data_IF_909939629886
#
_entry.id   IF_909939629886
#
_cell.length_a   1.000
_cell.length_b   1.000
_cell.length_c   1.000
_cell.angle_alpha   90.00
_cell.angle_beta   90.00
_cell.angle_gamma   90.00
#
_symmetry.space_group_name_H-M   'P 1'
#
loop_
_entity.id
_entity.type
_entity.pdbx_description
1 polymer ?
#
# COMPACT_ATOMS: atom_id res chain seq x y z
N UNK A 1 21.54 -29.68 10.02
CA UNK A 1 21.51 -29.31 8.53
C UNK A 1 20.36 -28.23 8.55
N UNK A 2 20.46 -27.23 8.51
CA UNK A 2 19.13 -26.28 8.66
C UNK A 2 18.97 -25.19 7.50
N UNK A 3 18.49 -25.35 6.46
CA UNK A 3 18.12 -24.46 5.18
C UNK A 3 17.84 -23.25 5.76
N UNK A 4 18.92 -21.98 5.54
CA UNK A 4 18.15 -20.63 5.60
C UNK A 4 17.94 -20.33 4.47
N UNK A 5 16.65 -19.97 3.51
CA UNK A 5 16.33 -19.66 3.21
C UNK A 5 16.25 -17.75 3.15
N UNK A 6 17.40 -17.43 2.95
CA UNK A 6 17.47 -15.80 2.91
C UNK A 6 17.11 -15.29 1.68
N UNK A 7 15.61 -15.38 1.19
CA UNK A 7 15.65 -14.73 -0.18
C UNK A 7 16.33 -13.16 0.11
N UNK A 8 17.40 -12.89 -0.65
CA UNK A 8 17.73 -11.15 -0.82
C UNK A 8 16.59 -10.37 -1.13
N UNK A 9 16.85 -9.31 -0.27
CA UNK A 9 15.93 -8.01 -0.47
C UNK A 9 15.91 -7.87 -1.71
N UNK A 10 14.92 -7.86 -2.31
CA UNK A 10 15.12 -7.38 -3.77
C UNK A 10 15.60 -6.08 -4.31
N UNK A 11 16.78 -6.14 -4.31
CA UNK A 11 17.61 -5.06 -5.37
C UNK A 11 16.85 -5.04 -6.03
N UNK A 12 15.50 -3.88 -6.11
CA UNK A 12 15.17 -3.53 -7.40
C UNK A 12 16.11 -2.93 -8.32
N UNK A 13 16.04 -3.33 -9.44
CA UNK A 13 16.49 -2.33 -10.48
C UNK A 13 15.62 -1.85 -10.63
N UNK A 14 15.11 -0.44 -10.40
CA UNK A 14 14.36 0.07 -11.01
C UNK A 14 14.12 0.25 -12.53
N UNK A 15 13.58 -0.57 -13.41
CA UNK A 15 13.90 -0.14 -14.72
C UNK A 15 12.51 0.07 -15.08
N UNK A 16 13.31 1.58 -15.23
CA UNK A 16 12.53 2.75 -16.33
C UNK A 16 12.31 1.85 -17.43
N UNK A 17 10.78 1.66 -17.73
CA UNK A 17 10.39 0.99 -19.10
C UNK A 17 10.24 2.76 -19.63
N UNK A 18 10.77 2.98 -20.57
CA UNK A 18 9.87 3.94 -21.28
C UNK A 18 8.65 3.26 -22.02
N UNK A 19 7.70 4.09 -21.80
CA UNK A 19 6.33 3.33 -22.59
C UNK A 19 6.73 4.93 -23.42
N UNK A 20 5.87 4.67 -24.93
CA UNK A 20 6.31 4.82 -26.07
C UNK A 20 4.87 5.95 -25.79
N UNK A 21 4.33 6.76 -25.52
CA UNK A 21 3.28 7.74 -25.66
C UNK A 21 2.77 7.97 -27.16
N UNK A 22 2.45 6.88 -27.86
CA UNK A 22 1.33 7.28 -29.11
C UNK A 22 0.14 8.20 -28.47
N UNK A 23 0.20 9.37 -29.49
CA UNK A 23 -0.91 10.04 -30.10
C UNK A 23 -2.09 8.65 -30.55
N UNK A 24 -3.20 8.32 -28.96
CA UNK A 24 -4.28 7.77 -29.41
C UNK A 24 -5.67 8.25 -29.83
N UNK A 25 -5.63 8.55 -31.54
CA UNK A 25 -6.50 9.02 -32.30
C UNK A 25 -7.15 8.59 -31.70
N UNK A 26 -8.48 8.86 -30.66
CA UNK A 26 -9.96 7.45 -30.38
C UNK A 26 -10.39 8.16 -31.75
N UNK A 27 -11.17 6.95 -31.92
CA UNK A 27 -12.13 7.01 -33.18
C UNK A 27 -13.06 8.05 -32.92
N UNK A 28 -13.92 8.28 -32.08
CA UNK A 28 -14.74 9.59 -31.19
C UNK A 28 -14.23 10.34 -30.34
N UNK A 29 -13.03 11.49 -31.12
CA UNK A 29 -12.81 12.29 -30.70
C UNK A 29 -14.06 13.26 -30.35
N UNK A 30 -14.11 13.60 -29.19
CA UNK A 30 -15.07 14.61 -28.82
C UNK A 30 -14.24 15.98 -28.75
N UNK A 31 -14.97 16.97 -29.95
CA UNK A 31 -14.38 17.81 -30.19
C UNK A 31 -13.69 18.98 -28.95
N UNK A 32 -12.20 19.62 -28.77
CA UNK A 32 -11.60 19.88 -28.32
C UNK A 32 -11.26 19.25 -26.68
N UNK A 33 -11.55 18.19 -26.40
CA UNK A 33 -11.15 17.40 -24.99
C UNK A 33 -10.00 16.59 -25.35
N UNK A 34 -8.88 17.35 -24.81
CA UNK A 34 -7.48 16.95 -24.14
C UNK A 34 -7.25 16.37 -23.05
N UNK A 35 -6.27 15.11 -22.69
CA UNK A 35 -5.56 14.42 -21.66
C UNK A 35 -4.24 14.47 -21.75
N UNK A 36 -3.68 15.12 -20.50
CA UNK A 36 -1.70 14.98 -20.24
C UNK A 36 -1.76 14.08 -19.16
N UNK A 37 -0.53 13.22 -19.06
CA UNK A 37 -0.24 12.66 -17.73
C UNK A 37 1.78 13.06 -17.46
N UNK A 38 1.47 13.38 -16.76
CA UNK A 38 3.26 14.18 -16.19
C UNK A 38 4.34 12.60 -15.83
N UNK A 39 3.49 11.76 -15.60
CA UNK A 39 4.28 10.32 -15.26
C UNK A 39 3.53 8.72 -14.81
N UNK A 40 4.46 8.16 -15.38
CA UNK A 40 3.32 6.78 -15.01
C UNK A 40 4.25 5.75 -14.22
N UNK A 41 4.18 5.00 -13.24
CA UNK A 41 5.15 4.23 -12.03
C UNK A 41 4.61 3.04 -12.61
N UNK A 42 5.07 1.82 -12.53
CA UNK A 42 5.09 0.80 -12.67
C UNK A 42 5.55 -0.26 -12.08
N UNK A 43 4.82 -0.48 -10.53
CA UNK A 43 5.74 -1.31 -9.73
C UNK A 43 5.44 -2.61 -9.45
N UNK A 44 6.67 -3.64 -9.50
CA UNK A 44 6.04 -5.39 -8.98
C UNK A 44 5.74 -5.01 -7.72
N UNK A 45 4.62 -6.17 -7.56
CA UNK A 45 3.68 -6.20 -6.03
C UNK A 45 4.21 -7.59 -5.96
N UNK A 46 4.09 -7.95 -4.69
CA UNK A 46 4.23 -9.53 -4.17
C UNK A 46 2.74 -10.30 -4.30
N UNK A 47 2.90 -11.07 -4.37
CA UNK A 47 1.77 -11.94 -4.48
C UNK A 47 0.67 -11.81 -3.11
N UNK A 48 -0.67 -12.06 -3.19
CA UNK A 48 -1.99 -12.04 -1.87
C UNK A 48 -1.35 -10.31 -1.38
N UNK A 49 -1.06 -9.51 -1.89
CA UNK A 49 -0.91 -8.71 -0.97
C UNK A 49 -2.42 -8.14 -0.51
N UNK A 50 -3.10 -7.78 -1.04
CA UNK A 50 -4.30 -6.94 -1.63
C UNK A 50 -5.49 -8.26 -1.72
N UNK A 51 -4.74 -9.35 -2.44
CA UNK A 51 -5.94 -10.02 -2.93
C UNK A 51 -6.29 -11.62 -1.69
N UNK A 52 -7.42 -12.32 -1.77
CA UNK A 52 -7.15 -13.58 -1.37
C UNK A 52 -6.54 -14.68 -1.55
N UNK A 53 -5.51 -15.26 -0.70
CA UNK A 53 -4.53 -15.77 -0.98
C UNK A 53 -5.74 -17.50 -1.20
N UNK A 54 -5.84 -17.73 -2.45
CA UNK A 54 -6.08 -19.68 -2.92
C UNK A 54 -6.96 -19.93 -1.10
N UNK A 55 -5.93 -20.35 -0.60
CA UNK A 55 -6.24 -21.04 0.36
C UNK A 55 -6.71 -20.77 1.66
N UNK A 56 -6.87 -19.18 1.82
CA UNK A 56 -7.54 -18.85 2.88
C UNK A 56 -9.39 -18.15 2.40
N UNK A 57 -10.46 -17.99 3.49
CA UNK A 57 -12.29 -18.03 3.31
C UNK A 57 -12.25 -16.64 2.80
N UNK A 58 -11.03 -15.38 2.52
CA UNK A 58 -11.87 -14.07 2.40
C UNK A 58 -11.69 -13.14 3.86
N UNK A 59 -12.27 -12.56 3.82
CA UNK A 59 -12.84 -11.56 5.06
C UNK A 59 -14.06 -11.23 5.51
N UNK A 60 -14.38 -11.04 6.43
CA UNK A 60 -15.29 -11.16 6.88
C UNK A 60 -16.08 -9.75 6.47
N UNK A 61 -17.41 -10.03 5.72
CA UNK A 61 -18.23 -8.59 5.37
C UNK A 61 -18.67 -8.21 6.71
N UNK A 62 -18.19 -7.00 7.14
CA UNK A 62 -18.95 -5.85 7.96
C UNK A 62 -20.34 -5.89 8.05
N UNK A 63 -21.21 -6.41 8.97
CA UNK A 63 -22.72 -6.21 8.79
C UNK A 63 -23.44 -7.54 8.57
N UNK A 64 -22.49 -8.33 8.23
CA UNK A 64 -23.19 -9.79 7.75
C UNK A 64 -22.18 -10.83 8.21
N UNK A 65 -22.88 -12.33 7.84
CA UNK A 65 -21.97 -13.26 8.13
C UNK A 65 -21.63 -13.99 7.01
N UNK A 66 -20.85 -13.16 6.08
CA UNK A 66 -20.68 -13.55 4.40
C UNK A 66 -19.30 -13.25 4.64
N UNK A 67 -18.58 -14.39 4.15
CA UNK A 67 -17.00 -14.03 3.83
C UNK A 67 -16.93 -13.81 2.46
N UNK A 68 -16.53 -12.56 2.47
CA UNK A 68 -15.95 -11.66 1.03
C UNK A 68 -14.76 -12.29 0.44
N UNK A 69 -14.51 -12.58 -0.67
CA UNK A 69 -13.23 -12.65 -1.31
C UNK A 69 -12.87 -11.70 -2.41
N UNK A 70 -11.57 -11.48 -2.21
CA UNK A 70 -11.11 -10.28 -3.20
C UNK A 70 -10.12 -11.20 -4.17
N UNK A 71 -11.01 -11.51 -5.19
CA UNK A 71 -10.42 -12.20 -6.46
C UNK A 71 -8.88 -11.62 -6.91
N UNK A 72 -7.84 -12.33 -7.31
CA UNK A 72 -6.88 -11.97 -8.05
C UNK A 72 -7.02 -11.10 -9.65
N UNK A 73 -8.13 -11.05 -10.02
CA UNK A 73 -8.66 -10.10 -11.38
C UNK A 73 -9.25 -8.99 -11.03
N UNK A 74 -9.29 -8.62 -9.22
CA UNK A 74 -10.09 -7.66 -8.90
C UNK A 74 -9.09 -6.16 -9.15
N UNK A 75 -9.24 -5.18 -9.68
CA UNK A 75 -8.22 -4.17 -9.81
C UNK A 75 -8.80 -3.21 -8.48
N UNK A 76 -8.01 -3.00 -7.73
CA UNK A 76 -7.86 -1.67 -6.54
C UNK A 76 -7.48 -0.04 -6.63
N UNK A 77 -7.64 0.77 -5.95
CA UNK A 77 -7.33 1.68 -5.81
C UNK A 77 -6.70 1.97 -4.64
N UNK A 78 -5.93 2.75 -4.76
CA UNK A 78 -4.94 2.86 -2.93
C UNK A 78 -6.23 4.80 -2.99
N UNK A 79 -7.15 4.60 -1.36
CA UNK A 79 -7.52 5.88 -1.37
C UNK A 79 -6.96 6.72 -0.42
N UNK A 80 -6.97 5.76 0.62
CA UNK A 80 -5.98 6.38 1.88
C UNK A 80 -4.85 5.45 2.59
N UNK A 81 -3.83 5.87 3.12
CA UNK A 81 -2.76 4.99 3.64
C UNK A 81 -2.25 6.10 4.71
N UNK A 82 -2.53 5.31 5.97
CA UNK A 82 -1.86 6.52 7.01
C UNK A 82 -1.06 5.32 8.06
N UNK A 83 -0.36 6.34 8.57
CA UNK A 83 0.51 5.43 10.14
C UNK A 83 0.44 6.36 10.74
N UNK A 84 -0.92 5.49 11.76
CA UNK A 84 -2.11 6.15 12.77
C UNK A 84 -0.98 6.25 14.09
N UNK A 85 -0.63 7.42 14.68
CA UNK A 85 -0.32 7.54 15.55
C UNK A 85 1.41 8.34 15.57
N UNK A 86 1.87 7.61 14.06
CA UNK A 86 2.98 7.91 13.99
C UNK A 86 3.57 8.99 13.21
N UNK A 87 4.81 8.89 12.54
CA UNK A 87 4.90 10.03 11.28
C UNK A 87 4.70 9.42 10.35
N UNK A 88 4.83 10.61 9.16
CA UNK A 88 4.86 10.57 8.31
C UNK A 88 6.23 9.43 7.38
N UNK A 89 5.82 8.68 6.66
CA UNK A 89 7.18 8.06 5.69
C UNK A 89 7.00 7.99 4.28
N UNK A 90 7.85 8.86 3.87
CA UNK A 90 7.88 8.87 2.56
C UNK A 90 8.26 7.57 1.39
N UNK A 91 8.01 7.74 0.28
CA UNK A 91 7.95 6.67 -0.41
C UNK A 91 9.59 5.66 -0.30
N UNK A 92 11.10 6.57 -0.15
CA UNK A 92 12.04 6.13 0.22
C UNK A 92 12.20 5.64 1.35
N UNK A 93 11.49 5.86 2.51
CA UNK A 93 11.64 5.02 3.50
C UNK A 93 10.67 4.11 3.77
N UNK A 94 9.82 3.70 2.41
CA UNK A 94 8.84 2.38 2.92
C UNK A 94 9.74 1.20 2.20
N UNK A 95 9.33 -0.10 2.70
CA UNK A 95 9.65 -1.32 2.84
C UNK A 95 9.53 -2.36 1.15
N UNK A 96 10.26 -1.45 0.70
CA UNK A 96 10.31 -2.20 -1.23
C UNK A 96 9.32 -1.70 -2.08
N UNK A 97 8.30 -0.66 -1.30
CA UNK A 97 6.97 -0.74 -2.64
C UNK A 97 6.82 0.59 -2.72
N UNK A 98 7.64 1.52 -2.21
CA UNK A 98 7.65 2.95 -2.79
C UNK A 98 6.20 3.86 -2.43
N UNK A 99 5.07 3.06 -1.41
CA UNK A 99 3.90 3.94 -0.95
C UNK A 99 5.01 5.05 0.24
N UNK A 100 3.84 6.42 -0.55
CA UNK A 100 4.02 7.03 1.24
C UNK A 100 2.79 6.68 2.31
N UNK A 101 2.98 6.99 3.15
CA UNK A 101 2.45 7.21 4.63
C UNK A 101 2.37 8.03 5.10
N UNK A 102 0.91 8.75 5.46
CA UNK A 102 0.43 10.17 6.11
C UNK A 102 0.14 9.92 7.54
N UNK A 103 0.59 11.10 8.23
CA UNK A 103 1.30 10.99 9.66
C UNK A 103 -0.07 11.28 10.36
N UNK A 104 0.40 11.14 11.52
CA UNK A 104 -0.88 11.23 12.93
C UNK A 104 -1.47 13.17 12.20
N UNK A 105 -0.77 13.78 12.02
CA UNK A 105 -1.06 15.19 11.23
C UNK A 105 -2.46 15.14 10.34
N UNK A 106 -2.14 14.35 9.30
CA UNK A 106 -3.19 13.85 8.48
C UNK A 106 -4.64 13.32 8.83
N UNK A 107 -4.14 12.01 9.41
CA UNK A 107 -5.04 11.63 10.21
C UNK A 107 -5.81 11.98 11.41
N UNK A 108 -5.88 13.08 11.74
CA UNK A 108 -6.39 14.32 12.14
C UNK A 108 -8.10 14.69 11.66
N UNK A 109 -7.36 14.61 10.35
CA UNK A 109 -8.89 14.93 9.17
C UNK A 109 -10.00 13.91 9.48
N UNK A 110 -9.83 12.96 9.54
CA UNK A 110 -10.45 11.56 9.21
C UNK A 110 -11.08 10.82 10.85
N UNK A 111 -10.65 11.83 11.83
CA UNK A 111 -11.31 11.43 13.66
C UNK A 111 -12.77 12.36 13.37
N UNK A 112 -13.21 11.84 14.43
CA UNK A 112 -14.29 12.89 14.72
C UNK A 112 -13.70 12.98 16.22
N UNK A 113 -14.78 14.32 16.70
CA UNK A 113 -14.44 14.84 17.60
C UNK A 113 -14.06 14.08 18.95
N UNK A 114 -15.00 12.81 19.40
CA UNK A 114 -14.60 11.84 20.66
C UNK A 114 -12.72 11.21 20.27
N UNK A 115 -13.07 10.95 19.22
CA UNK A 115 -11.55 10.33 18.96
C UNK A 115 -10.57 10.78 18.49
N UNK A 116 -10.54 12.06 18.38
CA UNK A 116 -9.15 13.16 18.42
C UNK A 116 -9.47 13.33 19.61
N UNK A 117 -10.02 13.44 20.46
CA UNK A 117 -10.02 14.12 22.25
C UNK A 117 -9.31 13.27 22.91
N UNK A 118 -9.19 11.07 22.72
CA UNK A 118 -8.92 10.73 23.23
C UNK A 118 -8.14 9.42 22.63
N UNK A 119 -7.01 10.15 21.98
CA UNK A 119 -6.09 9.66 20.68
C UNK A 119 -5.20 9.59 21.60
N UNK A 120 -4.38 8.75 22.19
CA UNK A 120 -3.77 8.22 22.61
C UNK A 120 -2.35 8.41 22.21
N UNK A 121 -1.19 9.26 22.26
CA UNK A 121 -0.08 9.12 21.37
C UNK A 121 1.04 8.25 21.96
N UNK A 122 0.86 7.40 20.78
CA UNK A 122 1.99 6.08 21.57
C UNK A 122 3.36 6.48 21.93
N UNK A 123 3.57 6.11 23.51
CA UNK A 123 4.46 6.48 24.10
C UNK A 123 5.22 5.36 24.43
N UNK A 124 7.05 5.35 23.49
CA UNK A 124 7.73 4.62 23.89
C UNK A 124 7.90 3.42 23.78
N UNK A 125 7.21 2.84 22.00
CA UNK A 125 7.12 1.34 22.09
C UNK A 125 8.52 0.93 21.88
N UNK A 126 9.51 0.50 22.14
CA UNK A 126 10.86 0.00 21.57
C UNK A 126 10.36 -1.21 21.09
N UNK A 127 9.27 -1.18 20.25
CA UNK A 127 8.71 -2.73 19.63
C UNK A 127 9.62 -3.40 18.81
N UNK A 128 10.68 -4.27 18.40
CA UNK A 128 11.33 -4.81 17.57
C UNK A 128 10.18 -5.92 16.75
N UNK A 129 9.52 -5.17 15.83
CA UNK A 129 8.69 -5.77 14.45
C UNK A 129 9.33 -7.30 14.43
N UNK A 130 8.70 -8.26 14.99
CA UNK A 130 9.27 -9.40 13.99
C UNK A 130 8.19 -10.08 12.45
N UNK A 131 9.16 -9.98 11.44
CA UNK A 131 8.60 -10.39 10.27
C UNK A 131 8.42 -11.89 9.95
N UNK A 132 8.56 -12.87 11.02
CA UNK A 132 8.34 -14.03 10.30
C UNK A 132 7.43 -14.67 9.73
N UNK A 133 6.15 -14.45 10.20
CA UNK A 133 4.85 -14.71 9.37
C UNK A 133 4.14 -13.74 8.49
N UNK A 134 4.44 -11.88 9.26
CA UNK A 134 3.98 -11.19 8.13
C UNK A 134 5.54 -10.44 7.49
N UNK A 135 5.60 -10.65 5.78
CA UNK A 135 6.57 -9.88 4.92
C UNK A 135 6.83 -8.71 5.28
N UNK A 136 7.74 -8.45 5.42
CA UNK A 136 8.41 -6.89 5.64
C UNK A 136 7.47 -5.74 4.65
N UNK A 137 7.54 -6.09 3.98
CA UNK A 137 6.77 -5.21 3.01
C UNK A 137 5.41 -4.51 3.06
N UNK A 138 5.01 -5.44 4.19
CA UNK A 138 3.41 -4.88 4.41
C UNK A 138 3.25 -3.33 4.74
N UNK A 139 4.42 -2.99 5.96
CA UNK A 139 4.52 -1.61 6.19
C UNK A 139 6.03 -1.95 6.32
N UNK A 140 6.24 -0.22 6.70
CA UNK A 140 7.35 0.36 7.03
C UNK A 140 8.00 -0.24 8.53
N UNK A 141 9.08 -0.53 8.83
CA UNK A 141 9.55 -0.89 10.25
C UNK A 141 9.75 0.49 11.08
N UNK A 142 8.63 0.46 11.96
CA UNK A 142 7.96 1.95 12.47
C UNK A 142 9.58 2.21 13.22
N UNK A 143 9.70 3.51 13.17
CA UNK A 143 10.79 4.27 13.92
C UNK A 143 10.05 5.50 13.84
N UNK A 144 9.59 5.13 15.21
CA UNK A 144 9.11 6.75 16.33
C UNK A 144 10.25 7.52 16.71
#
# INVERSE_FOLDING_TARGET
>A
MTLASTDPKPSSPSKQVALPFSMISMLLAIPDAYAFVNGIEILSMPTNLYYTASESNGVDYVGNEVNYRIENMTAMEMVYRINVGGSAHSFDQDTGMYRNWDSVVDEQKYLDDLSSRWTVLPQNVSLQLNFVQIPEYSAPQASL
#
